data_IF_507695307011
#
_entry.id   IF_507695307011
#
_cell.length_a   1.000
_cell.length_b   1.000
_cell.length_c   1.000
_cell.angle_alpha   90.00
_cell.angle_beta   90.00
_cell.angle_gamma   90.00
#
_symmetry.space_group_name_H-M   'P 1'
#
loop_
_entity.id
_entity.type
_entity.pdbx_description
1 polymer ?
#
# COMPACT_ATOMS: atom_id res chain seq x y z
N UNK A 1 20.67 -9.01 10.83
CA UNK A 1 18.98 -8.49 10.75
C UNK A 1 19.00 -8.40 12.14
N UNK A 2 19.06 -9.49 12.92
CA UNK A 2 18.98 -9.76 14.45
C UNK A 2 20.04 -9.12 14.64
N UNK A 3 20.88 -9.02 14.22
CA UNK A 3 21.89 -7.28 15.66
C UNK A 3 21.12 -6.08 15.60
N UNK A 4 20.08 -5.97 14.23
CA UNK A 4 19.57 -4.78 13.92
C UNK A 4 18.70 -4.68 14.82
N UNK A 5 17.99 -5.79 15.28
CA UNK A 5 16.43 -5.65 16.24
C UNK A 5 16.69 -5.39 17.41
N UNK A 6 18.27 -5.89 17.89
CA UNK A 6 18.84 -5.88 19.04
C UNK A 6 19.88 -4.59 19.11
N UNK A 7 19.85 -3.78 18.32
CA UNK A 7 20.69 -2.32 18.62
C UNK A 7 19.37 -1.65 18.72
N UNK A 8 18.20 -1.75 17.96
CA UNK A 8 17.25 -0.72 17.83
C UNK A 8 16.31 -0.73 18.88
N UNK A 9 15.72 -2.08 19.40
CA UNK A 9 14.73 -2.11 20.86
C UNK A 9 15.89 -2.84 22.06
N UNK A 10 15.30 -1.98 22.71
CA UNK A 10 16.31 -2.03 24.49
C UNK A 10 15.95 -3.52 25.04
N UNK A 11 14.39 -4.02 24.39
CA UNK A 11 14.00 -5.53 24.93
C UNK A 11 14.28 -6.14 24.34
N UNK A 12 14.71 -6.43 23.07
CA UNK A 12 14.69 -7.03 21.53
C UNK A 12 15.67 -8.51 22.40
N UNK A 13 16.25 -8.21 23.00
CA UNK A 13 16.94 -9.49 23.26
C UNK A 13 16.23 -10.13 23.94
N UNK A 14 15.79 -10.00 25.66
CA UNK A 14 15.00 -10.66 26.05
C UNK A 14 13.49 -11.57 25.81
N UNK A 15 13.08 -10.43 25.01
CA UNK A 15 12.10 -10.79 24.03
C UNK A 15 12.30 -12.05 23.11
N UNK A 16 13.21 -11.84 22.21
CA UNK A 16 14.08 -13.01 21.33
C UNK A 16 14.07 -14.50 21.95
N UNK A 17 14.82 -14.15 23.05
CA UNK A 17 15.34 -15.27 23.87
C UNK A 17 13.60 -16.11 24.59
N UNK A 18 12.93 -15.13 25.01
CA UNK A 18 11.47 -15.74 25.19
C UNK A 18 10.48 -16.42 24.47
N UNK A 19 10.87 -15.58 23.31
CA UNK A 19 10.49 -16.54 21.90
C UNK A 19 10.97 -17.74 21.53
N UNK A 20 11.76 -17.93 21.71
CA UNK A 20 12.95 -19.33 21.46
C UNK A 20 12.66 -20.06 22.71
N UNK A 21 11.92 -19.85 23.34
CA UNK A 21 12.22 -20.61 24.89
C UNK A 21 11.08 -21.01 24.88
N UNK A 22 10.08 -20.60 23.99
CA UNK A 22 8.67 -20.85 23.72
C UNK A 22 8.33 -21.77 22.45
N UNK A 23 9.51 -22.21 21.63
CA UNK A 23 9.14 -22.92 20.79
C UNK A 23 9.06 -22.21 19.58
N UNK A 24 9.48 -20.74 19.32
CA UNK A 24 8.70 -19.63 18.13
C UNK A 24 10.08 -19.93 16.84
N UNK A 25 9.90 -20.04 16.04
CA UNK A 25 10.67 -19.81 15.01
C UNK A 25 10.71 -18.21 14.46
N UNK A 26 12.08 -17.60 14.47
CA UNK A 26 12.05 -16.45 14.57
C UNK A 26 12.74 -15.93 13.19
N UNK A 27 12.28 -15.29 12.42
CA UNK A 27 12.82 -15.04 11.02
C UNK A 27 12.92 -13.46 11.03
N UNK A 28 13.82 -13.17 10.18
CA UNK A 28 14.46 -11.68 9.87
C UNK A 28 14.09 -11.45 8.60
N UNK A 29 14.07 -10.14 8.20
CA UNK A 29 13.94 -9.96 6.32
C UNK A 29 12.71 -10.36 5.82
N UNK A 30 11.80 -10.65 6.43
CA UNK A 30 10.49 -10.77 5.40
C UNK A 30 9.89 -9.64 5.27
N UNK A 31 9.54 -9.26 3.97
CA UNK A 31 9.21 -8.84 3.11
C UNK A 31 7.36 -8.62 3.21
N UNK A 32 6.90 -8.68 4.09
CA UNK A 32 5.06 -8.73 3.83
C UNK A 32 4.40 -8.74 2.66
N UNK A 33 4.99 -7.67 1.67
CA UNK A 33 4.18 -7.85 0.49
C UNK A 33 4.64 -8.33 -0.67
N UNK A 34 5.77 -9.47 -0.01
CA UNK A 34 5.92 -10.88 -1.07
C UNK A 34 6.52 -11.96 -0.41
N UNK A 35 5.96 -12.20 1.08
CA UNK A 35 5.97 -13.06 1.77
C UNK A 35 5.62 -14.44 1.44
N UNK A 36 4.66 -14.68 0.81
CA UNK A 36 4.37 -15.91 -0.15
C UNK A 36 5.22 -16.60 -0.80
N UNK A 37 6.66 -15.69 -1.09
CA UNK A 37 8.07 -15.92 -1.83
C UNK A 37 8.82 -16.59 -1.18
N UNK A 38 8.75 -16.04 0.18
CA UNK A 38 9.89 -15.92 0.87
C UNK A 38 10.38 -17.62 1.28
N UNK A 39 11.10 -17.74 1.31
CA UNK A 39 12.01 -19.35 0.96
C UNK A 39 11.60 -20.03 2.37
N UNK A 40 11.43 -20.01 3.51
CA UNK A 40 11.09 -20.52 4.66
C UNK A 40 9.88 -20.60 4.79
N UNK A 41 8.45 -19.48 4.04
CA UNK A 41 7.21 -19.36 4.36
C UNK A 41 6.67 -20.10 3.17
N UNK A 42 7.41 -20.17 1.59
CA UNK A 42 6.58 -20.58 0.63
C UNK A 42 5.30 -21.67 0.22
N UNK A 43 5.89 -22.68 1.38
CA UNK A 43 5.30 -23.62 1.37
C UNK A 43 3.95 -23.73 2.81
N UNK A 44 4.58 -23.26 3.70
CA UNK A 44 3.61 -22.96 4.24
C UNK A 44 2.26 -22.14 4.73
N UNK A 45 1.25 -23.27 5.18
CA UNK A 45 0.07 -22.69 5.27
C UNK A 45 -0.42 -22.60 7.05
N UNK A 46 -1.56 -21.62 7.04
CA UNK A 46 -1.59 -20.88 8.44
C UNK A 46 -2.70 -20.82 8.64
N UNK A 47 -3.03 -20.93 9.97
CA UNK A 47 -4.21 -20.86 10.73
C UNK A 47 -4.82 -19.71 11.01
N UNK A 48 -3.48 -18.95 11.26
CA UNK A 48 -3.64 -17.23 11.77
C UNK A 48 -3.12 -16.71 11.29
N UNK A 49 -2.79 -15.64 10.54
CA UNK A 49 -1.64 -14.62 10.25
C UNK A 49 -2.22 -13.22 10.94
N UNK A 50 -1.70 -12.70 11.62
CA UNK A 50 -1.23 -11.42 12.50
C UNK A 50 -0.83 -10.22 11.95
N UNK A 51 -0.81 -9.12 11.74
CA UNK A 51 -0.50 -7.68 11.61
C UNK A 51 -0.79 -6.68 12.08
N UNK A 52 0.03 -6.73 13.63
CA UNK A 52 -0.50 -5.64 14.06
C UNK A 52 0.60 -4.30 14.08
N UNK A 53 -0.24 -3.20 13.93
CA UNK A 53 0.07 -1.84 13.16
C UNK A 53 0.27 -1.64 12.11
N UNK A 54 0.64 -2.18 10.79
CA UNK A 54 1.10 -1.79 10.36
C UNK A 54 1.75 -0.63 9.43
N UNK A 55 2.61 -0.20 9.07
CA UNK A 55 2.99 1.46 9.01
C UNK A 55 4.36 1.06 7.92
N UNK A 56 4.23 1.81 6.87
CA UNK A 56 5.15 2.17 5.37
C UNK A 56 6.29 2.85 6.22
N UNK A 57 6.64 2.72 6.99
CA UNK A 57 8.01 4.11 7.97
C UNK A 57 7.73 5.70 7.70
N UNK A 58 8.09 6.11 8.22
CA UNK A 58 7.71 7.87 8.21
C UNK A 58 8.57 8.87 6.86
N UNK A 59 7.64 8.47 6.15
CA UNK A 59 7.56 9.67 4.91
C UNK A 59 6.72 10.63 5.09
N UNK A 60 6.49 11.05 5.68
CA UNK A 60 5.83 12.57 5.88
C UNK A 60 4.59 12.92 7.03
N UNK A 61 3.83 13.57 6.92
CA UNK A 61 2.60 14.17 7.34
C UNK A 61 1.58 12.73 7.33
N UNK A 62 1.05 12.09 8.26
CA UNK A 62 0.15 10.73 8.43
C UNK A 62 -1.07 10.97 7.64
N UNK A 63 -1.73 12.45 7.42
CA UNK A 63 -2.63 12.77 6.92
C UNK A 63 -2.48 13.32 5.46
N UNK A 64 -0.80 12.95 5.06
CA UNK A 64 -0.48 13.24 3.14
C UNK A 64 -1.08 12.05 2.55
N UNK A 65 -1.85 12.76 1.95
CA UNK A 65 -2.28 11.41 0.80
C UNK A 65 -1.30 10.63 -0.37
N UNK A 66 -0.28 11.40 -0.29
CA UNK A 66 1.01 9.77 -0.94
C UNK A 66 1.42 8.78 0.25
N UNK A 67 1.37 9.33 1.77
CA UNK A 67 1.85 8.48 2.74
C UNK A 67 0.60 7.70 2.89
N UNK A 68 -0.58 8.57 3.02
CA UNK A 68 -1.82 7.37 2.96
C UNK A 68 -1.68 6.22 2.16
N UNK A 69 -1.26 6.67 0.22
CA UNK A 69 -1.46 5.56 -0.50
C UNK A 69 -0.31 4.79 0.09
N UNK A 70 1.05 5.07 0.20
CA UNK A 70 2.04 4.16 0.42
C UNK A 70 1.68 3.19 1.58
N UNK A 71 1.22 3.63 2.89
CA UNK A 71 0.05 2.92 3.90
C UNK A 71 -0.70 1.94 3.64
N UNK A 72 -2.00 2.01 2.92
CA UNK A 72 -2.67 1.25 1.98
C UNK A 72 -1.88 0.59 0.93
N UNK A 73 -1.05 0.95 0.07
CA UNK A 73 0.40 -0.05 -0.58
C UNK A 73 0.51 -1.48 0.09
N UNK A 74 1.36 -1.07 1.26
CA UNK A 74 1.91 -2.25 1.96
C UNK A 74 0.81 -3.12 2.40
N UNK A 75 -0.04 -2.52 3.45
CA UNK A 75 -1.18 -3.43 3.49
C UNK A 75 -2.23 -4.15 2.41
N UNK A 76 -2.53 -4.04 1.37
CA UNK A 76 -2.35 -4.56 0.24
C UNK A 76 -1.99 -5.94 0.13
N UNK A 77 -0.65 -5.05 -0.10
CA UNK A 77 0.52 -6.41 -0.44
C UNK A 77 0.48 -7.54 0.46
N UNK A 78 0.37 -6.92 1.53
CA UNK A 78 0.17 -8.01 3.12
C UNK A 78 -0.67 -9.10 2.53
N UNK A 79 -2.24 -8.58 2.59
CA UNK A 79 -3.47 -9.19 2.36
C UNK A 79 -3.47 -10.11 1.35
N UNK A 80 -2.91 -9.60 0.31
CA UNK A 80 -3.00 -10.50 -0.99
C UNK A 80 -2.00 -11.37 -1.01
N UNK A 81 -0.48 -11.73 -0.02
CA UNK A 81 0.08 -12.59 0.30
C UNK A 81 -0.47 -13.21 1.36
N UNK A 82 -1.33 -12.85 2.18
CA UNK A 82 -1.27 -13.30 3.63
C UNK A 82 -3.09 -14.65 3.20
N UNK A 83 -3.69 -14.19 2.42
CA UNK A 83 -4.68 -14.82 1.69
C UNK A 83 -4.32 -16.32 1.14
N UNK A 84 -3.35 -16.44 0.39
CA UNK A 84 -2.64 -17.26 -0.60
C UNK A 84 -1.98 -18.20 0.27
N UNK A 85 -1.74 -17.91 1.77
CA UNK A 85 -1.15 -18.12 2.85
C UNK A 85 -2.30 -19.30 3.92
N UNK A 86 -3.38 -19.06 3.70
CA UNK A 86 -4.17 -19.48 4.54
C UNK A 86 -4.53 -21.63 5.08
N UNK A 87 -4.41 -21.92 5.29
CA UNK A 87 -5.48 -23.32 5.51
C UNK A 87 -6.61 -22.91 5.52
N UNK A 88 -7.68 -23.74 5.01
CA UNK A 88 -8.68 -23.83 5.36
C UNK A 88 -9.42 -23.25 6.78
N UNK A 89 -10.42 -22.16 6.80
CA UNK A 89 -11.08 -21.63 7.70
C UNK A 89 -10.06 -20.95 8.58
N UNK A 90 -8.86 -20.72 7.60
CA UNK A 90 -7.98 -19.78 8.50
C UNK A 90 -7.86 -18.32 8.26
N UNK A 91 -7.84 -17.72 9.43
CA UNK A 91 -8.17 -16.16 9.37
C UNK A 91 -6.48 -15.32 9.55
N UNK A 92 -6.61 -13.90 8.89
CA UNK A 92 -6.10 -13.08 8.73
C UNK A 92 -6.56 -11.82 9.62
N UNK A 93 -5.99 -11.29 10.76
CA UNK A 93 -5.84 -9.86 11.42
C UNK A 93 -5.38 -9.36 11.31
N UNK A 94 -5.79 -7.79 11.17
CA UNK A 94 -4.91 -6.57 11.00
C UNK A 94 -5.20 -5.77 12.12
N UNK A 95 -4.33 -5.49 13.14
CA UNK A 95 -4.86 -4.48 14.63
C UNK A 95 -4.31 -3.04 13.71
N UNK A 96 -5.42 -2.28 13.78
CA UNK A 96 -4.72 -0.89 13.01
C UNK A 96 -5.57 0.70 13.65
N UNK A 97 -5.01 1.60 13.93
CA UNK A 97 -5.99 2.76 14.28
C UNK A 97 -7.48 2.86 13.94
N UNK A 98 -8.52 3.30 14.37
CA UNK A 98 -9.80 3.55 13.97
C UNK A 98 -10.10 5.05 13.37
N UNK A 99 -9.25 6.13 14.22
CA UNK A 99 -9.79 7.44 13.96
C UNK A 99 -8.51 7.84 12.87
N UNK A 100 -9.25 9.26 12.48
CA UNK A 100 -8.60 9.67 11.99
C UNK A 100 -6.87 10.39 11.95
N UNK A 101 -6.05 10.29 10.64
CA UNK A 101 -6.42 10.17 9.64
C UNK A 101 -6.15 8.77 9.01
N UNK A 102 -5.96 7.96 10.58
CA UNK A 102 -5.26 6.44 9.84
C UNK A 102 -6.64 5.30 9.43
N UNK A 103 -7.96 5.66 9.76
CA UNK A 103 -9.35 5.93 9.01
C UNK A 103 -9.13 5.42 7.83
N UNK A 104 -8.96 6.64 6.90
CA UNK A 104 -8.62 6.60 5.35
C UNK A 104 -8.02 5.38 4.99
N UNK A 105 -7.61 4.80 5.47
CA UNK A 105 -6.27 3.76 5.47
C UNK A 105 -7.40 2.52 4.53
N UNK A 106 -8.98 2.55 4.98
CA UNK A 106 -10.11 1.67 4.81
C UNK A 106 -9.65 0.15 4.39
N UNK A 107 -9.15 -0.02 5.97
CA UNK A 107 -8.21 -1.48 6.05
C UNK A 107 -9.36 -2.70 5.47
N UNK A 108 -10.76 -2.54 5.24
CA UNK A 108 -11.91 -3.44 5.30
C UNK A 108 -11.78 -3.55 3.34
N UNK A 109 -11.77 -2.11 2.70
CA UNK A 109 -11.86 -2.61 1.00
C UNK A 109 -10.78 -3.01 0.87
N UNK A 110 -9.51 -2.76 1.53
CA UNK A 110 -8.24 -3.27 0.96
C UNK A 110 -8.34 -4.93 0.97
N UNK A 111 -9.12 -5.24 2.00
CA UNK A 111 -9.41 -6.62 2.24
C UNK A 111 -9.96 -7.49 0.74
N UNK A 112 -11.65 -6.67 0.69
CA UNK A 112 -12.38 -7.29 -0.12
C UNK A 112 -11.65 -7.00 -1.58
N UNK A 113 -10.75 -6.30 -1.60
CA UNK A 113 -9.44 -6.16 -2.98
C UNK A 113 -9.14 -7.29 -3.39
N UNK A 114 -8.84 -8.14 -2.00
CA UNK A 114 -7.52 -8.90 -1.82
C UNK A 114 -8.30 -10.45 -1.94
N UNK A 115 -9.42 -10.30 -1.74
CA UNK A 115 -10.54 -11.73 -2.05
C UNK A 115 -10.89 -11.97 -0.83
N UNK A 116 -10.52 -11.04 0.27
CA UNK A 116 -11.09 -11.42 2.05
C UNK A 116 -12.94 -10.81 1.99
N UNK A 117 -13.10 -11.59 3.23
CA UNK A 117 -14.41 -11.10 3.68
C UNK A 117 -14.34 -10.61 5.22
N UNK A 118 -14.71 -9.35 5.69
CA UNK A 118 -14.90 -9.03 7.23
C UNK A 118 -15.42 -10.03 8.05
N UNK A 119 -15.19 -11.28 8.56
CA UNK A 119 -15.87 -11.72 9.48
C UNK A 119 -16.23 -11.23 11.29
N UNK A 120 -15.27 -10.44 11.43
CA UNK A 120 -15.53 -9.41 12.83
C UNK A 120 -14.59 -7.74 12.73
N UNK A 121 -14.86 -7.59 13.69
CA UNK A 121 -14.02 -5.97 13.89
C UNK A 121 -14.54 -5.99 15.41
N UNK A 122 -13.36 -5.79 16.09
CA UNK A 122 -13.50 -6.01 17.74
C UNK A 122 -11.99 -4.82 18.23
N UNK A 123 -12.65 -4.08 18.94
CA UNK A 123 -11.93 -2.95 20.14
C UNK A 123 -11.02 -3.82 20.56
N UNK A 124 -9.56 -3.00 19.92
CA UNK A 124 -8.27 -3.40 20.82
C UNK A 124 -8.22 -2.77 21.97
N UNK A 125 -7.92 -3.27 23.19
CA UNK A 125 -7.56 -2.69 24.42
C UNK A 125 -6.05 -3.38 24.44
N UNK A 126 -5.43 -2.67 25.08
CA UNK A 126 -4.02 -2.46 25.42
C UNK A 126 -3.85 -3.79 26.92
N UNK A 127 -5.43 -3.25 27.72
CA UNK A 127 -5.33 -4.32 28.95
C UNK A 127 -5.77 -5.59 28.91
N UNK A 128 -5.89 -5.83 27.70
CA UNK A 128 -6.37 -7.17 27.14
C UNK A 128 -4.60 -8.21 27.50
N UNK A 129 -3.90 -7.37 26.82
CA UNK A 129 -2.23 -8.01 26.67
C UNK A 129 -1.51 -7.56 27.93
N UNK A 130 -1.33 -7.88 28.96
CA UNK A 130 -0.56 -8.00 29.99
C UNK A 130 0.76 -8.06 29.80
N UNK A 131 1.42 -6.74 29.89
CA UNK A 131 2.95 -6.72 29.63
C UNK A 131 3.45 -6.52 28.20
N UNK A 132 2.08 -6.22 27.08
CA UNK A 132 2.44 -5.56 25.63
C UNK A 132 2.77 -4.49 25.79
N UNK A 133 3.65 -3.31 25.20
CA UNK A 133 4.29 -2.60 24.70
C UNK A 133 4.54 -1.92 23.94
N UNK A 134 3.41 -1.24 23.28
CA UNK A 134 3.71 -0.33 21.68
C UNK A 134 4.90 0.03 21.07
N UNK A 135 5.81 0.13 20.43
CA UNK A 135 6.79 0.52 20.11
C UNK A 135 7.00 0.75 18.75
N UNK A 136 7.43 2.24 18.13
CA UNK A 136 7.20 2.49 16.73
C UNK A 136 8.47 1.71 15.86
N UNK A 137 8.08 1.52 14.62
CA UNK A 137 8.53 0.48 13.56
C UNK A 137 9.85 1.48 13.38
N UNK A 138 10.47 2.63 13.38
CA UNK A 138 11.43 3.41 12.57
C UNK A 138 11.67 5.20 13.37
N UNK A 139 12.22 5.47 12.41
CA UNK A 139 12.65 7.19 12.71
C UNK A 139 13.33 7.38 13.78
N UNK A 140 13.86 8.71 14.43
CA UNK A 140 14.81 8.37 15.54
C UNK A 140 14.62 8.27 17.09
N UNK A 141 13.17 7.49 16.79
CA UNK A 141 13.29 7.27 18.59
C UNK A 141 12.16 6.03 18.08
N UNK A 142 12.67 4.58 17.50
CA UNK A 142 12.25 3.53 17.58
C UNK A 142 11.90 2.74 18.42
N UNK A 143 12.48 2.94 19.99
CA UNK A 143 12.34 2.21 20.95
C UNK A 143 11.34 2.95 21.69
N UNK A 144 10.74 4.10 21.10
CA UNK A 144 9.49 4.94 21.71
C UNK A 144 8.18 4.61 21.62
N UNK A 145 7.19 4.61 22.22
CA UNK A 145 5.53 4.03 22.55
C UNK A 145 5.10 5.41 21.28
N UNK A 146 4.48 4.85 20.91
CA UNK A 146 3.25 5.86 19.94
C UNK A 146 1.71 5.73 20.46
N UNK A 147 1.22 6.77 20.28
CA UNK A 147 -0.10 7.12 20.89
C UNK A 147 -1.26 6.00 20.20
N UNK A 148 -1.91 4.90 20.98
CA UNK A 148 -2.54 4.18 20.37
C UNK A 148 -3.60 5.12 19.49
N UNK A 149 -5.13 5.66 20.92
CA UNK A 149 -6.26 6.13 20.26
C UNK A 149 -6.79 4.72 20.11
N UNK A 150 -8.39 5.12 19.39
CA UNK A 150 -9.62 4.33 19.00
C UNK A 150 -8.44 3.18 18.32
N UNK A 151 -8.68 2.04 18.38
CA UNK A 151 -8.24 1.04 17.86
C UNK A 151 -9.19 -0.20 17.63
N UNK A 152 -8.64 -1.32 16.50
CA UNK A 152 -9.99 -1.93 16.18
C UNK A 152 -8.58 -3.01 15.32
N UNK A 153 -9.17 -4.36 16.04
CA UNK A 153 -8.55 -5.76 14.85
C UNK A 153 -9.43 -5.98 14.10
N UNK A 154 -9.18 -5.95 13.18
CA UNK A 154 -10.32 -6.41 11.62
C UNK A 154 -9.98 -8.24 11.49
N UNK A 155 -10.84 -8.87 11.07
CA UNK A 155 -10.54 -10.30 11.57
C UNK A 155 -11.41 -10.98 9.69
N UNK A 156 -10.50 -11.08 8.94
CA UNK A 156 -10.96 -11.73 7.83
C UNK A 156 -11.04 -12.99 7.26
N UNK A 157 -11.53 -13.44 6.59
CA UNK A 157 -11.45 -15.08 5.94
C UNK A 157 -10.84 -14.90 4.53
N UNK A 158 -10.89 -16.02 3.32
CA UNK A 158 -10.76 -16.04 2.36
C UNK A 158 -12.69 -16.44 2.07
N UNK A 159 -12.93 -15.21 0.49
CA UNK A 159 -14.20 -14.98 0.22
C UNK A 159 -14.24 -16.24 -0.28
N UNK A 160 -15.74 -17.18 0.17
CA UNK A 160 -16.04 -18.80 -0.01
C UNK A 160 -16.60 -18.07 -1.19
N UNK A 161 -17.93 -16.78 -1.65
CA UNK A 161 -18.38 -17.05 -3.14
C UNK A 161 -17.15 -16.59 -3.77
N UNK A 162 -16.98 -17.19 -5.21
CA UNK A 162 -16.62 -16.27 -6.20
C UNK A 162 -17.32 -14.99 -6.36
N UNK A 163 -16.07 -13.75 -5.99
CA UNK A 163 -16.30 -12.42 -6.33
C UNK A 163 -16.48 -12.84 -8.08
N UNK A 164 -17.72 -12.03 -8.47
CA UNK A 164 -17.40 -11.90 -9.80
C UNK A 164 -16.68 -11.15 -10.40
N UNK A 165 -15.55 -11.12 -10.12
CA UNK A 165 -14.36 -10.26 -10.76
C UNK A 165 -14.28 -11.11 -12.06
N UNK A 166 -14.28 -10.28 -12.88
CA UNK A 166 -14.28 -11.00 -14.50
C UNK A 166 -12.91 -11.63 -14.60
N UNK A 167 -13.05 -12.99 -14.82
CA UNK A 167 -12.07 -13.47 -14.83
C UNK A 167 -12.01 -13.37 -16.11
N UNK A 168 -10.46 -12.66 -16.86
CA UNK A 168 -9.76 -12.36 -18.25
C UNK A 168 -8.54 -13.10 -17.94
N UNK A 169 -8.29 -14.23 -18.60
CA UNK A 169 -6.96 -15.15 -18.27
C UNK A 169 -5.64 -13.99 -18.78
N UNK A 170 -4.77 -13.90 -17.39
CA UNK A 170 -3.37 -13.49 -18.26
C UNK A 170 -2.54 -14.22 -19.39
N UNK A 171 -2.25 -13.20 -20.25
CA UNK A 171 -1.37 -13.66 -21.47
C UNK A 171 -0.44 -13.18 -20.15
N UNK A 172 0.81 -14.20 -20.77
CA UNK A 172 2.16 -13.83 -20.37
C UNK A 172 3.27 -12.94 -21.33
N UNK A 173 3.82 -12.32 -20.59
CA UNK A 173 4.43 -11.35 -21.78
C UNK A 173 5.85 -11.51 -20.62
N UNK A 174 7.13 -11.71 -20.93
CA UNK A 174 8.48 -11.91 -20.21
C UNK A 174 8.75 -9.69 -20.14
N UNK A 175 8.82 -9.92 -18.67
CA UNK A 175 9.35 -9.00 -18.19
C UNK A 175 11.44 -8.64 -18.26
N UNK A 176 11.47 -7.86 -19.28
CA UNK A 176 12.99 -7.38 -19.12
C UNK A 176 13.28 -6.04 -18.32
N UNK A 177 14.35 -6.09 -17.27
CA UNK A 177 13.95 -5.40 -16.72
C UNK A 177 14.26 -3.54 -16.64
N UNK A 178 13.23 -2.90 -17.08
CA UNK A 178 13.67 -1.20 -17.13
C UNK A 178 14.56 -0.62 -15.99
N UNK A 179 15.68 0.01 -16.61
CA UNK A 179 16.98 0.32 -16.50
C UNK A 179 16.35 1.77 -15.87
N UNK A 180 17.19 1.99 -14.08
CA UNK A 180 17.29 2.98 -13.62
C UNK A 180 17.65 4.69 -13.48
N UNK A 181 17.79 4.82 -14.69
CA UNK A 181 18.49 6.10 -15.29
C UNK A 181 17.39 7.02 -15.88
N UNK A 182 15.95 7.38 -15.89
CA UNK A 182 15.48 8.14 -16.56
C UNK A 182 15.60 9.48 -15.43
N UNK A 183 16.20 10.13 -15.95
CA UNK A 183 16.05 11.73 -15.26
C UNK A 183 15.94 12.43 -16.93
N UNK A 184 15.00 13.44 -16.67
CA UNK A 184 14.31 14.22 -17.02
C UNK A 184 12.95 14.80 -17.36
N UNK A 185 12.75 15.89 -17.07
CA UNK A 185 11.38 16.73 -17.23
C UNK A 185 11.77 17.66 -18.48
N UNK A 186 10.35 17.75 -18.41
CA UNK A 186 10.06 19.16 -18.77
C UNK A 186 8.59 20.00 -18.43
N UNK A 187 7.97 18.82 -17.22
CA UNK A 187 6.15 18.79 -17.27
C UNK A 187 5.55 19.55 -16.26
N UNK A 188 6.72 20.22 -14.72
CA UNK A 188 6.40 19.81 -13.64
C UNK A 188 6.40 21.07 -13.42
N UNK A 189 5.78 22.43 -13.45
CA UNK A 189 5.72 23.76 -12.87
C UNK A 189 4.13 23.94 -13.91
N UNK A 190 3.38 24.43 -13.03
CA UNK A 190 1.85 24.47 -13.33
C UNK A 190 0.90 24.11 -12.54
N UNK A 191 -0.31 24.78 -11.93
CA UNK A 191 -1.47 24.55 -11.19
C UNK A 191 -1.76 23.24 -11.88
N UNK A 192 -2.01 23.05 -12.94
CA UNK A 192 -2.67 21.73 -13.29
C UNK A 192 -1.98 20.59 -13.21
N UNK A 193 -0.60 20.51 -13.05
CA UNK A 193 0.28 19.44 -12.41
C UNK A 193 0.06 19.50 -11.05
N UNK A 194 -0.19 20.45 -10.53
CA UNK A 194 -0.43 20.21 -8.62
C UNK A 194 -1.70 19.66 -8.99
N UNK A 195 -2.91 19.95 -9.48
CA UNK A 195 -4.08 19.66 -9.40
C UNK A 195 -4.31 18.20 -9.32
N UNK A 196 -3.79 17.48 -10.94
CA UNK A 196 -3.97 16.32 -11.32
C UNK A 196 -2.30 15.62 -11.34
N UNK A 197 -1.43 15.72 -9.75
CA UNK A 197 -0.57 14.77 -9.37
C UNK A 197 -0.52 13.55 -9.47
N UNK A 198 -2.00 12.92 -8.75
CA UNK A 198 -2.11 11.53 -9.20
C UNK A 198 -2.02 11.04 -9.40
N UNK A 199 -3.13 11.48 -10.83
CA UNK A 199 -3.29 11.17 -12.48
C UNK A 199 -2.21 11.01 -12.94
N UNK A 200 -1.18 11.83 -12.89
CA UNK A 200 -0.06 11.71 -13.47
C UNK A 200 0.80 10.44 -12.60
N UNK A 201 1.23 10.11 -11.20
CA UNK A 201 1.70 9.75 -10.55
C UNK A 201 0.98 8.04 -11.08
N UNK A 202 -0.24 7.63 -11.25
CA UNK A 202 -1.32 6.83 -11.65
C UNK A 202 -0.76 6.29 -13.13
N UNK A 203 -0.78 6.90 -13.72
CA UNK A 203 -0.21 6.73 -15.24
C UNK A 203 1.10 6.13 -15.65
N UNK A 204 1.74 6.97 -14.57
CA UNK A 204 3.34 6.58 -14.81
C UNK A 204 4.17 4.94 -13.91
N UNK A 205 2.88 4.73 -12.71
CA UNK A 205 3.48 3.39 -11.81
C UNK A 205 2.28 2.42 -12.88
N UNK A 206 1.50 2.94 -13.35
CA UNK A 206 0.62 1.87 -14.08
C UNK A 206 0.76 1.47 -15.97
N UNK A 207 2.08 2.19 -16.35
CA UNK A 207 2.43 2.39 -17.54
C UNK A 207 3.19 1.20 -17.87
N UNK A 208 2.48 -0.04 -19.10
CA UNK A 208 2.80 -1.32 -19.13
C UNK A 208 2.41 -2.45 -18.36
N UNK A 209 1.89 -2.21 -17.34
CA UNK A 209 1.30 -3.39 -16.14
C UNK A 209 -0.76 -3.02 -16.32
N UNK A 210 -1.14 -4.27 -16.56
CA UNK A 210 -2.09 -4.71 -16.73
C UNK A 210 -3.02 -4.20 -15.57
N UNK A 211 -4.48 -3.53 -15.86
CA UNK A 211 -4.98 -2.65 -14.94
C UNK A 211 -5.37 -3.39 -13.87
N UNK A 212 -5.43 -4.69 -13.58
CA UNK A 212 -5.90 -5.70 -12.56
C UNK A 212 -4.88 -5.37 -11.03
N UNK A 213 -3.82 -4.53 -10.92
CA UNK A 213 -2.92 -4.22 -9.91
C UNK A 213 -3.50 -2.57 -9.19
N UNK A 214 -4.42 -1.99 -9.92
CA UNK A 214 -4.37 -0.55 -9.18
C UNK A 214 -5.65 -0.29 -8.69
N UNK A 215 -5.62 0.04 -7.20
CA UNK A 215 -6.64 0.53 -6.21
C UNK A 215 -7.59 1.52 -6.45
N UNK A 216 -7.47 2.06 -7.26
CA UNK A 216 -8.21 3.29 -7.95
C UNK A 216 -7.84 3.63 -9.41
N UNK A 217 -9.15 3.39 -10.41
CA UNK A 217 -8.99 4.02 -11.59
C UNK A 217 -8.78 5.63 -12.00
N UNK A 218 -8.57 5.40 -13.48
CA UNK A 218 -8.52 6.82 -13.30
C UNK A 218 -9.75 7.84 -13.14
N UNK A 219 -10.81 7.80 -13.45
CA UNK A 219 -11.99 8.38 -12.35
C UNK A 219 -11.59 8.94 -11.34
N UNK A 220 -11.23 7.91 -10.66
CA UNK A 220 -10.61 7.89 -8.64
C UNK A 220 -9.97 9.09 -8.82
N UNK A 221 -8.55 9.13 -9.73
CA UNK A 221 -7.43 9.98 -9.54
C UNK A 221 -8.29 11.53 -9.94
N UNK A 222 -9.02 11.28 -11.53
CA UNK A 222 -9.76 12.73 -11.92
C UNK A 222 -10.17 13.39 -10.20
N UNK A 223 -11.31 12.29 -9.77
CA UNK A 223 -12.40 13.12 -8.81
C UNK A 223 -10.56 13.82 -7.33
N UNK A 224 -10.27 13.38 -7.43
CA UNK A 224 -9.03 13.43 -6.41
C UNK A 224 -8.61 15.05 -6.69
N UNK A 225 -8.55 15.33 -8.12
CA UNK A 225 -7.77 16.63 -8.58
C UNK A 225 -8.78 17.59 -8.91
N UNK A 226 -10.13 16.98 -8.13
CA UNK A 226 -11.26 18.05 -8.73
C UNK A 226 -11.61 18.40 -7.24
N UNK A 227 -11.58 17.22 -6.22
CA UNK A 227 -11.65 18.10 -4.93
C UNK A 227 -10.28 19.20 -4.01
N UNK A 228 -9.46 18.78 -5.01
CA UNK A 228 -8.12 20.01 -5.06
C UNK A 228 -8.40 21.00 -5.38
N UNK A 229 -8.64 21.28 -6.80
CA UNK A 229 -9.35 22.88 -7.11
C UNK A 229 -10.38 23.66 -6.26
N UNK A 230 -10.74 22.47 -5.99
CA UNK A 230 -12.04 23.21 -4.45
C UNK A 230 -11.54 23.24 -3.51
N UNK A 231 -10.48 22.86 -3.35
CA UNK A 231 -10.12 22.88 -1.39
C UNK A 231 -10.04 24.21 -0.71
N UNK A 232 -9.39 24.86 -1.77
CA UNK A 232 -9.01 26.75 -1.27
C UNK A 232 -9.92 27.72 -1.61
N UNK A 233 -11.14 27.40 -2.33
CA UNK A 233 -11.74 28.91 -2.68
C UNK A 233 -13.15 28.50 -2.73
N UNK A 234 -14.23 28.94 -2.22
CA UNK A 234 -15.77 28.41 -2.79
C UNK A 234 -16.19 29.60 -3.36
N UNK A 235 -15.88 29.37 -4.95
CA UNK A 235 -16.75 30.23 -5.66
C UNK A 235 -15.73 30.17 -7.14
N UNK A 236 -15.06 29.63 -7.84
CA UNK A 236 -14.12 29.49 -8.97
C UNK A 236 -15.49 29.25 -9.87
N UNK A 237 -15.53 29.51 -11.21
CA UNK A 237 -16.53 29.10 -12.11
C UNK A 237 -16.39 27.78 -12.80
N UNK A 238 -16.89 27.04 -12.86
CA UNK A 238 -16.32 25.51 -13.20
C UNK A 238 -15.48 25.60 -14.55
N UNK A 239 -15.48 26.70 -15.61
CA UNK A 239 -14.72 26.79 -16.45
C UNK A 239 -13.16 26.95 -16.60
N UNK A 240 -12.67 27.56 -14.76
CA UNK A 240 -11.13 27.16 -14.78
C UNK A 240 -10.96 25.81 -14.55
N UNK A 241 -12.03 24.84 -14.07
CA UNK A 241 -11.09 23.60 -13.94
C UNK A 241 -11.39 22.89 -15.82
N UNK A 242 -12.19 22.62 -16.34
CA UNK A 242 -12.43 22.98 -17.58
C UNK A 242 -10.80 23.34 -18.11
N UNK A 243 -10.26 23.75 -18.09
CA UNK A 243 -9.40 24.88 -18.81
C UNK A 243 -7.45 23.93 -18.54
N UNK A 244 -7.84 23.15 -17.04
CA UNK A 244 -6.65 22.15 -16.38
C UNK A 244 -7.06 20.91 -16.84
N UNK A 245 -8.59 20.21 -17.45
CA UNK A 245 -8.92 19.17 -17.71
C UNK A 245 -7.75 19.42 -19.43
N UNK A 246 -8.43 20.25 -19.97
CA UNK A 246 -7.84 20.73 -21.57
C UNK A 246 -5.99 20.49 -21.39
N UNK A 247 -5.39 21.08 -20.19
CA UNK A 247 -4.32 21.76 -20.43
C UNK A 247 -4.04 19.90 -19.94
N UNK A 248 -4.88 19.45 -18.84
CA UNK A 248 -4.09 17.96 -18.64
C UNK A 248 -4.15 16.95 -19.62
N UNK A 249 -5.19 16.99 -20.72
CA UNK A 249 -5.14 16.48 -21.92
C UNK A 249 -4.35 16.25 -22.79
N UNK A 250 -3.72 17.57 -22.88
CA UNK A 250 -2.79 18.47 -24.19
C UNK A 250 -1.22 17.42 -23.59
N UNK A 251 -0.70 17.84 -21.83
CA UNK A 251 0.09 17.25 -21.26
C UNK A 251 0.29 15.31 -21.71
N UNK A 252 -1.25 14.63 -21.43
CA UNK A 252 -0.78 13.25 -21.76
C UNK A 252 -0.71 12.93 -23.53
N UNK A 253 -1.21 13.74 -24.19
CA UNK A 253 -0.78 13.63 -25.88
C UNK A 253 0.58 13.75 -25.81
N UNK A 254 1.01 15.01 -25.30
CA UNK A 254 2.99 15.14 -25.81
C UNK A 254 3.70 14.09 -25.05
N UNK A 255 2.94 13.29 -23.79
CA UNK A 255 3.93 12.03 -23.33
C UNK A 255 3.30 11.16 -24.22
N UNK A 256 2.43 10.84 -24.74
CA UNK A 256 2.14 9.45 -25.91
C UNK A 256 2.87 10.34 -27.21
N UNK A 257 3.17 11.06 -27.60
CA UNK A 257 4.22 11.11 -28.60
C UNK A 257 5.59 11.05 -27.91
N UNK A 258 6.23 11.52 -27.09
CA UNK A 258 7.34 11.43 -26.33
C UNK A 258 7.81 9.65 -26.70
N UNK A 259 6.76 8.95 -25.92
CA UNK A 259 6.83 7.00 -25.76
C UNK A 259 6.91 6.77 -27.18
N UNK A 260 6.08 7.15 -28.17
CA UNK A 260 6.02 6.92 -29.36
C UNK A 260 7.25 7.21 -30.13
N UNK A 261 8.12 8.71 -29.88
CA UNK A 261 9.56 8.31 -30.69
C UNK A 261 10.59 7.36 -30.21
N UNK A 262 9.93 7.59 -28.01
CA UNK A 262 10.99 6.46 -27.77
C UNK A 262 10.78 5.06 -28.18
N UNK A 263 9.74 4.46 -28.50
CA UNK A 263 9.05 3.25 -29.12
C UNK A 263 10.21 3.31 -30.35
N UNK A 264 10.09 4.49 -31.50
CA UNK A 264 10.71 3.89 -32.53
C UNK A 264 12.06 4.29 -32.49
N UNK A 265 13.34 4.85 -31.63
CA UNK A 265 14.17 4.66 -31.09
C UNK A 265 15.21 3.37 -30.59
N UNK A 266 14.05 2.67 -30.30
CA UNK A 266 14.52 1.19 -29.61
C UNK A 266 14.07 -0.23 -30.56
N UNK A 267 12.82 0.60 -31.76
CA UNK A 267 12.84 -0.19 -32.98
C UNK A 267 14.12 -0.39 -33.94
N UNK A 268 14.39 0.79 -33.75
CA UNK A 268 15.86 0.85 -35.29
C UNK A 268 17.06 0.67 -34.32
N UNK A 269 17.14 0.41 -33.07
CA UNK A 269 18.39 -0.31 -32.49
C UNK A 269 19.10 -1.55 -32.81
N UNK A 270 18.32 -2.62 -34.11
CA UNK A 270 18.72 -3.63 -34.09
C UNK A 270 18.39 -3.74 -36.02
#
# INVERSE_FOLDING_TARGET
>A
MKDVVMKKYKRAKTNLEMLCKFGAQILHGVDSTIMKLHMDLRMRKFDRIVYNFPHAGFLGKESDHLVIMKHRNLVRGFLRNASGMLRPNGEIHVTHKAARPFDSWNIEELATQSGLTLIECVEFKIEDYPGYNNKRGAGRNPDGAFPLGECNTFKFIVTSKPLKLLRQKPREIPLQRANEQIVMNPLQTGDCFWIFKEYFNHARYTFGEPDYFLPYNVPDMLRLGFERYNADDCGKPLDGYLNHLEELWNLSRRRLVFLRNRLWEIDHQY
#
